data_IF_823192122418
#
_entry.id   IF_823192122418
#
_cell.length_a   1.000
_cell.length_b   1.000
_cell.length_c   1.000
_cell.angle_alpha   90.00
_cell.angle_beta   90.00
_cell.angle_gamma   90.00
#
_symmetry.space_group_name_H-M   'P 1'
#
loop_
_entity.id
_entity.type
_entity.pdbx_description
1 polymer ?
#
# COMPACT_ATOMS: atom_id res chain seq x y z
N UNK A 1 -3.31 29.37 5.98
CA UNK A 1 -5.13 29.44 5.46
C UNK A 1 -4.67 29.46 3.71
N UNK A 2 -3.94 30.02 3.47
CA UNK A 2 -3.96 29.76 1.69
C UNK A 2 -3.71 28.31 0.85
N UNK A 3 -2.82 27.82 1.67
CA UNK A 3 -2.56 26.31 1.02
C UNK A 3 -4.11 25.12 1.19
N UNK A 4 -4.77 25.81 2.48
CA UNK A 4 -5.94 24.89 2.49
C UNK A 4 -6.98 25.39 1.48
N UNK A 5 -7.45 26.53 1.61
CA UNK A 5 -8.52 26.39 0.64
C UNK A 5 -8.19 26.17 -0.95
N UNK A 6 -6.84 26.25 -1.26
CA UNK A 6 -6.40 25.99 -2.32
C UNK A 6 -6.43 24.54 -3.06
N UNK A 7 -6.36 23.26 -2.00
CA UNK A 7 -6.10 21.86 -1.80
C UNK A 7 -7.84 21.63 -1.85
N UNK A 8 -8.90 22.25 -1.19
CA UNK A 8 -10.30 22.35 -0.77
C UNK A 8 -10.69 22.50 -2.46
N UNK A 9 -10.12 23.59 -2.78
CA UNK A 9 -11.03 24.01 -4.44
C UNK A 9 -10.35 22.55 -5.44
N UNK A 10 -9.40 22.57 -5.34
CA UNK A 10 -9.19 21.14 -6.06
C UNK A 10 -9.55 20.56 -6.28
N UNK A 11 -9.97 19.80 -5.46
CA UNK A 11 -10.82 18.55 -4.83
C UNK A 11 -12.38 19.16 -5.47
N UNK A 12 -12.91 20.15 -5.02
CA UNK A 12 -14.26 20.20 -5.69
C UNK A 12 -14.04 20.21 -7.21
N UNK A 13 -12.88 20.62 -7.61
CA UNK A 13 -13.14 20.70 -9.13
C UNK A 13 -13.54 19.04 -9.53
N UNK A 14 -12.03 18.51 -9.16
CA UNK A 14 -11.95 17.16 -9.35
C UNK A 14 -13.44 16.43 -9.11
N UNK A 15 -13.86 16.10 -8.13
CA UNK A 15 -15.49 15.75 -8.11
C UNK A 15 -16.79 16.06 -8.39
N UNK A 16 -16.53 17.35 -9.22
CA UNK A 16 -17.53 17.99 -9.95
C UNK A 16 -17.19 17.42 -11.15
N UNK A 17 -16.67 17.52 -11.35
CA UNK A 17 -15.78 17.01 -12.74
C UNK A 17 -16.17 15.51 -13.09
N UNK A 18 -15.99 14.81 -12.11
CA UNK A 18 -16.45 13.52 -12.46
C UNK A 18 -17.89 13.16 -12.44
N UNK A 19 -18.40 14.14 -11.16
CA UNK A 19 -20.05 14.28 -11.63
C UNK A 19 -20.79 14.52 -12.81
N UNK A 20 -20.33 15.44 -13.62
CA UNK A 20 -20.55 16.42 -14.60
C UNK A 20 -20.90 15.38 -15.58
N UNK A 21 -19.66 14.88 -16.23
CA UNK A 21 -19.36 13.54 -16.85
C UNK A 21 -19.90 12.08 -16.70
N UNK A 22 -20.76 12.01 -15.98
CA UNK A 22 -21.21 10.69 -15.82
C UNK A 22 -20.38 9.96 -16.22
N UNK A 23 -19.14 9.55 -16.07
CA UNK A 23 -18.12 8.59 -16.68
C UNK A 23 -18.09 7.45 -15.50
N UNK A 24 -18.70 6.29 -16.28
CA UNK A 24 -18.00 4.99 -15.70
C UNK A 24 -16.99 4.99 -16.16
N UNK A 25 -16.37 5.08 -14.81
CA UNK A 25 -14.78 4.86 -14.81
C UNK A 25 -14.04 4.09 -15.60
N UNK A 26 -13.44 3.96 -16.67
CA UNK A 26 -12.79 2.98 -17.40
C UNK A 26 -11.95 2.08 -16.49
N UNK A 27 -11.97 1.03 -16.61
CA UNK A 27 -11.10 -0.03 -16.13
C UNK A 27 -9.78 0.51 -16.27
N UNK A 28 -8.95 0.61 -15.04
CA UNK A 28 -7.72 1.30 -15.30
C UNK A 28 -7.15 -0.21 -14.55
N UNK A 29 -5.47 -0.82 -15.25
CA UNK A 29 -4.71 -1.62 -14.76
C UNK A 29 -4.28 -1.49 -13.72
N UNK A 30 -3.71 -0.39 -13.22
CA UNK A 30 -2.86 0.38 -12.40
C UNK A 30 -3.55 1.90 -11.81
N UNK A 31 -3.32 1.79 -10.22
CA UNK A 31 -3.39 3.30 -9.44
C UNK A 31 -2.28 3.31 -8.91
N UNK A 32 -1.26 4.36 -9.49
CA UNK A 32 -0.08 4.69 -8.79
C UNK A 32 -0.20 5.33 -6.90
N UNK A 33 0.30 4.52 -6.38
CA UNK A 33 -0.22 5.49 -4.43
C UNK A 33 0.77 6.12 -4.12
N UNK A 34 2.54 5.44 -4.56
CA UNK A 34 3.39 5.69 -3.54
C UNK A 34 4.98 5.20 -4.56
N UNK A 35 5.26 6.62 -4.78
CA UNK A 35 6.61 6.99 -5.43
C UNK A 35 7.94 6.63 -4.27
N UNK A 36 9.07 6.09 -4.88
CA UNK A 36 10.12 6.21 -3.67
C UNK A 36 11.51 6.31 -4.61
N UNK A 37 11.27 7.21 -5.26
CA UNK A 37 12.20 7.28 -6.29
C UNK A 37 13.02 8.40 -5.99
N UNK A 38 12.54 9.81 -5.03
CA UNK A 38 13.02 11.09 -4.78
C UNK A 38 13.51 11.32 -3.34
N UNK A 39 14.70 12.05 -3.08
CA UNK A 39 14.50 12.56 -1.86
C UNK A 39 13.11 13.20 -0.98
N UNK A 40 12.16 13.80 -1.96
CA UNK A 40 11.14 14.50 -1.56
C UNK A 40 10.18 13.52 -1.71
N UNK A 41 9.92 12.36 -1.94
CA UNK A 41 9.15 10.97 -1.39
C UNK A 41 9.54 10.67 -0.59
N UNK A 42 10.89 9.94 0.44
CA UNK A 42 10.67 10.00 1.51
C UNK A 42 10.52 10.74 2.68
N UNK A 43 10.58 11.99 2.50
CA UNK A 43 10.13 13.16 3.69
C UNK A 43 8.31 12.69 3.36
N UNK A 44 7.75 12.11 2.79
CA UNK A 44 6.18 11.13 2.69
C UNK A 44 6.41 10.46 3.84
N UNK A 45 7.52 9.79 4.41
CA UNK A 45 7.82 8.35 5.07
C UNK A 45 7.79 8.66 6.75
N UNK A 46 7.20 8.15 7.66
CA UNK A 46 7.89 8.29 8.70
C UNK A 46 8.47 6.92 9.04
N UNK A 47 9.99 6.59 9.92
CA UNK A 47 10.30 5.76 10.72
C UNK A 47 10.19 5.59 11.86
N UNK A 48 10.07 4.57 12.86
CA UNK A 48 9.94 4.16 13.93
C UNK A 48 10.48 2.71 14.22
N UNK A 49 10.81 2.84 15.55
CA UNK A 49 11.34 1.52 15.96
C UNK A 49 10.84 1.82 17.73
N UNK A 50 11.56 0.26 18.58
CA UNK A 50 11.43 0.31 19.61
C UNK A 50 12.23 1.17 20.04
N UNK A 51 13.18 1.70 19.87
CA UNK A 51 13.84 2.75 20.22
C UNK A 51 12.90 4.26 20.72
N UNK A 52 11.99 4.30 20.21
CA UNK A 52 10.66 5.14 20.48
C UNK A 52 10.11 5.07 22.23
N UNK A 53 10.59 3.89 22.57
CA UNK A 53 9.91 3.13 24.05
C UNK A 53 10.97 2.62 24.58
N UNK A 54 12.19 3.37 24.37
CA UNK A 54 13.27 2.54 25.04
C UNK A 54 14.50 1.95 24.85
N UNK A 55 13.42 0.70 23.83
CA UNK A 55 13.90 -0.29 22.91
C UNK A 55 15.52 0.45 22.55
N UNK A 56 16.15 -0.86 21.95
CA UNK A 56 17.72 -1.13 21.43
C UNK A 56 18.23 -1.49 20.06
N UNK A 57 16.71 -1.41 19.05
CA UNK A 57 16.73 -1.29 17.66
C UNK A 57 16.60 -0.29 16.97
N UNK A 58 17.66 -0.21 15.75
CA UNK A 58 18.31 0.92 14.66
C UNK A 58 17.65 0.54 13.46
N UNK A 59 16.41 2.00 12.88
CA UNK A 59 16.06 1.98 12.07
C UNK A 59 16.36 3.37 11.00
N UNK A 60 16.42 3.17 10.18
CA UNK A 60 17.02 4.05 8.93
C UNK A 60 16.10 3.87 7.56
N UNK A 61 16.18 4.79 7.07
CA UNK A 61 15.35 5.07 5.65
C UNK A 61 15.98 6.01 4.82
N UNK A 62 16.78 5.62 3.69
CA UNK A 62 17.20 6.67 2.68
C UNK A 62 17.22 6.31 1.16
N UNK A 63 18.07 7.16 0.34
CA UNK A 63 18.21 6.73 -1.26
C UNK A 63 18.93 6.09 -1.11
N UNK A 64 18.97 4.99 -2.18
CA UNK A 64 20.23 4.59 -2.83
C UNK A 64 20.60 5.59 -4.07
N UNK A 65 21.62 5.08 -4.60
CA UNK A 65 22.36 5.59 -5.89
C UNK A 65 21.60 5.16 -7.06
N UNK A 66 20.54 4.23 -6.88
CA UNK A 66 19.92 3.55 -8.23
C UNK A 66 18.38 4.57 -7.94
N UNK A 67 18.24 5.75 -7.23
CA UNK A 67 16.84 5.95 -7.30
C UNK A 67 15.86 5.35 -6.50
N UNK A 68 15.97 4.42 -5.88
CA UNK A 68 15.39 3.71 -5.24
C UNK A 68 15.78 4.11 -3.13
N UNK A 69 14.53 4.13 -2.58
CA UNK A 69 14.56 3.78 -1.32
C UNK A 69 14.90 2.40 -0.55
N UNK A 70 15.87 2.63 0.79
CA UNK A 70 16.63 1.58 1.08
C UNK A 70 15.99 2.16 2.56
N UNK A 71 15.12 0.61 3.62
CA UNK A 71 15.03 0.65 4.45
C UNK A 71 15.92 -0.37 5.38
N UNK A 72 16.53 -0.18 6.24
CA UNK A 72 17.60 -0.95 7.13
C UNK A 72 17.94 -0.45 8.09
N UNK A 73 18.95 -1.66 9.19
CA UNK A 73 18.71 -1.05 10.31
C UNK A 73 19.17 -2.46 11.11
N UNK A 74 19.01 -2.62 12.32
CA UNK A 74 19.43 -3.53 13.03
C UNK A 74 18.30 -3.91 14.18
N UNK A 75 17.64 -5.24 14.24
CA UNK A 75 17.07 -5.18 15.48
C UNK A 75 17.53 -6.11 17.01
N UNK A 76 17.28 -5.30 18.17
CA UNK A 76 17.51 -6.06 19.33
C UNK A 76 16.19 -6.09 20.07
N UNK A 77 16.86 -7.66 20.55
CA UNK A 77 15.04 -7.69 21.40
C UNK A 77 15.13 -7.51 22.76
N UNK A 78 16.37 -7.01 23.22
CA UNK A 78 16.39 -6.74 24.27
C UNK A 78 15.09 -6.00 24.95
N UNK A 79 15.01 -6.45 25.84
CA UNK A 79 14.09 -5.32 27.05
C UNK A 79 14.35 -3.91 27.61
N UNK A 80 13.88 -3.21 27.04
CA UNK A 80 13.97 -1.38 28.00
C UNK A 80 13.82 -1.97 29.66
N UNK A 81 14.63 -1.06 30.51
CA UNK A 81 14.71 -1.08 31.89
C UNK A 81 12.91 -0.96 32.81
N UNK A 82 12.36 -0.41 31.79
CA UNK A 82 10.80 -0.34 31.90
C UNK A 82 10.10 -1.76 31.94
N UNK A 83 9.36 -1.76 33.18
CA UNK A 83 8.67 -3.55 33.26
C UNK A 83 7.34 -3.31 32.58
N UNK A 84 6.33 -2.33 32.39
CA UNK A 84 5.31 -2.48 31.35
C UNK A 84 6.12 -2.68 29.89
N UNK A 85 6.87 -2.44 29.10
CA UNK A 85 7.52 -2.92 28.29
C UNK A 85 7.71 -4.39 28.23
N UNK A 86 6.44 -5.25 27.47
CA UNK A 86 6.68 -6.32 27.65
C UNK A 86 7.40 -7.44 25.82
N UNK A 87 7.33 -6.40 25.43
CA UNK A 87 7.93 -6.92 24.37
C UNK A 87 8.84 -5.53 23.32
N UNK A 88 9.74 -6.00 22.84
CA UNK A 88 10.65 -5.22 21.77
C UNK A 88 11.08 -5.94 20.91
N UNK A 89 12.09 -5.16 19.71
CA UNK A 89 11.97 -5.61 18.28
C UNK A 89 11.39 -5.79 17.47
N UNK A 90 10.99 -4.16 17.19
CA UNK A 90 10.78 -3.92 15.93
C UNK A 90 10.97 -2.66 14.74
N UNK A 91 10.97 -2.78 13.66
CA UNK A 91 11.07 -1.64 13.35
C UNK A 91 10.17 -1.01 12.06
N UNK A 92 9.87 -0.27 11.63
CA UNK A 92 8.94 0.49 10.67
C UNK A 92 9.18 1.22 9.92
N UNK A 93 8.31 1.57 9.12
CA UNK A 93 8.13 2.80 8.29
C UNK A 93 6.70 2.98 7.48
N UNK A 94 6.28 3.82 7.34
CA UNK A 94 4.85 4.50 7.02
C UNK A 94 5.18 5.80 6.16
N UNK A 95 3.95 5.35 4.80
CA UNK A 95 4.04 6.87 4.10
C UNK A 95 2.84 7.61 5.50
N UNK A 96 3.10 9.08 5.79
CA UNK A 96 2.50 10.28 6.26
C UNK A 96 1.43 10.30 5.50
N UNK A 97 0.15 10.13 6.10
CA UNK A 97 -1.18 10.90 5.46
C UNK A 97 -0.71 12.27 4.73
N UNK A 98 -2.23 12.31 3.78
CA UNK A 98 -2.30 13.44 2.81
C UNK A 98 -2.33 14.89 3.94
N UNK A 99 -2.17 16.17 3.45
CA UNK A 99 -2.20 16.73 4.21
C UNK A 99 -3.80 17.29 4.48
N UNK A 100 -4.48 17.39 5.15
CA UNK A 100 -6.23 17.90 6.05
C UNK A 100 -6.87 18.69 4.66
N UNK A 101 -7.92 18.58 4.52
CA UNK A 101 -8.31 19.66 3.76
C UNK A 101 -9.59 19.90 4.57
N UNK A 102 -11.00 20.30 3.68
CA UNK A 102 -12.13 20.60 4.48
C UNK A 102 -13.31 19.63 3.90
N UNK A 103 -12.79 18.94 3.14
CA UNK A 103 -13.15 17.58 2.75
C UNK A 103 -12.97 16.24 3.32
N UNK A 104 -11.72 16.25 4.57
CA UNK A 104 -10.86 15.46 4.91
C UNK A 104 -9.80 15.59 4.50
N UNK A 105 -9.35 14.06 5.26
CA UNK A 105 -7.76 13.65 5.06
C UNK A 105 -7.61 12.84 3.34
N UNK A 106 -6.96 13.64 2.40
CA UNK A 106 -6.88 12.67 1.40
C UNK A 106 -6.75 10.89 1.17
N UNK A 107 -7.25 10.42 0.73
CA UNK A 107 -7.42 8.83 1.04
C UNK A 107 -7.63 7.79 -0.46
N UNK A 108 -6.90 7.01 -0.79
CA UNK A 108 -7.13 6.57 -2.02
C UNK A 108 -7.91 5.35 -1.75
N UNK A 109 -8.79 5.47 -3.18
CA UNK A 109 -9.75 4.58 -3.47
C UNK A 109 -9.14 3.12 -4.35
N UNK A 110 -9.42 2.21 -3.82
CA UNK A 110 -8.72 0.94 -4.13
C UNK A 110 -9.76 0.06 -4.40
N UNK A 111 -11.05 0.38 -4.54
CA UNK A 111 -12.31 -0.98 -4.78
C UNK A 111 -12.10 -1.52 -5.89
N UNK A 112 -11.93 -0.47 -6.78
CA UNK A 112 -11.81 -1.06 -7.86
C UNK A 112 -10.31 -2.02 -8.66
N UNK A 113 -9.49 -2.28 -7.67
CA UNK A 113 -8.60 -3.09 -8.13
C UNK A 113 -8.74 -4.30 -7.07
N UNK A 114 -7.54 -4.76 -7.35
CA UNK A 114 -7.73 -6.29 -6.80
C UNK A 114 -6.23 -6.87 -6.15
N UNK A 115 -5.35 -5.84 -6.33
CA UNK A 115 -4.37 -6.20 -5.65
C UNK A 115 -3.37 -5.26 -4.98
N UNK A 116 -2.83 -5.27 -3.67
CA UNK A 116 -1.95 -4.08 -4.04
C UNK A 116 -0.49 -4.87 -4.12
N UNK A 117 0.19 -4.17 -4.98
CA UNK A 117 1.17 -4.04 -5.67
C UNK A 117 2.66 -3.88 -5.25
N UNK A 118 3.95 -4.20 -4.58
CA UNK A 118 5.18 -3.28 -4.62
C UNK A 118 6.09 -4.02 -5.11
N UNK A 119 7.28 -3.31 -5.54
CA UNK A 119 8.29 -3.17 -6.13
C UNK A 119 9.50 -3.36 -4.84
N UNK A 120 10.14 -4.31 -4.79
CA UNK A 120 10.87 -4.62 -3.15
C UNK A 120 12.17 -5.76 -4.41
N UNK A 121 13.10 -5.24 -2.98
CA UNK A 121 14.45 -6.45 -2.98
C UNK A 121 14.46 -6.30 -2.01
N UNK A 122 14.61 -7.18 -1.04
CA UNK A 122 14.53 -7.86 0.47
C UNK A 122 16.03 -8.78 0.77
N UNK A 123 16.18 -9.26 1.78
CA UNK A 123 16.71 -10.32 2.51
C UNK A 123 16.10 -10.93 2.91
N UNK A 124 16.28 -11.86 3.51
CA UNK A 124 15.92 -13.52 4.10
C UNK A 124 14.21 -12.96 5.61
N UNK A 125 14.78 -11.89 5.89
CA UNK A 125 13.71 -11.34 6.49
C UNK A 125 12.20 -11.24 6.96
N UNK A 126 11.29 -11.76 7.86
CA UNK A 126 10.06 -11.43 7.23
C UNK A 126 9.53 -10.17 7.92
N UNK A 127 9.08 -9.26 6.47
CA UNK A 127 8.72 -7.93 6.35
C UNK A 127 6.97 -8.78 6.50
N UNK A 128 6.26 -7.44 6.91
CA UNK A 128 5.12 -7.49 7.05
C UNK A 128 4.50 -6.01 6.47
N UNK A 129 3.36 -6.20 5.53
CA UNK A 129 2.92 -4.73 4.68
C UNK A 129 1.49 -4.50 6.16
N UNK A 130 1.44 -3.30 5.81
CA UNK A 130 0.70 -2.70 6.58
C UNK A 130 -0.13 -1.89 6.00
N UNK A 131 -1.73 -1.51 6.25
CA UNK A 131 -2.37 -0.73 5.61
C UNK A 131 -3.37 0.04 6.54
N UNK A 132 -3.63 1.36 7.03
CA UNK A 132 -4.64 2.12 7.47
C UNK A 132 -5.35 2.46 6.35
N UNK A 133 -6.40 2.22 7.28
CA UNK A 133 -7.68 3.20 6.36
C UNK A 133 -8.29 4.07 7.47
N UNK A 134 -9.30 4.96 7.40
CA UNK A 134 -9.64 6.35 7.69
C UNK A 134 -11.06 5.97 7.99
N UNK A 135 -11.14 4.50 9.14
CA UNK A 135 -12.15 3.99 9.41
C UNK A 135 -12.18 4.78 11.20
N UNK A 136 -12.86 3.97 11.62
CA UNK A 136 -13.61 4.86 13.37
C UNK A 136 -12.47 4.20 14.04
N UNK A 137 -12.09 3.07 14.33
CA UNK A 137 -10.67 2.94 15.37
C UNK A 137 -9.11 3.42 14.42
N UNK A 138 -8.81 4.45 15.18
CA UNK A 138 -7.78 4.82 14.10
C UNK A 138 -6.34 4.16 14.53
N UNK A 139 -6.89 2.97 15.79
CA UNK A 139 -5.78 2.03 15.59
C UNK A 139 -5.47 0.93 15.14
N UNK A 140 -6.76 0.80 13.55
CA UNK A 140 -7.11 -0.61 13.31
C UNK A 140 -5.78 -0.59 11.79
N UNK A 141 -5.44 -1.80 12.28
CA UNK A 141 -4.08 -1.65 11.10
C UNK A 141 -4.32 -3.20 10.73
N UNK A 142 -4.26 -3.36 8.84
CA UNK A 142 -4.63 -4.62 8.26
C UNK A 142 -3.29 -4.71 7.99
N UNK A 143 -2.53 -6.12 7.99
CA UNK A 143 -1.66 -6.34 8.03
C UNK A 143 -1.48 -7.77 7.23
N UNK A 144 -0.27 -7.93 6.12
CA UNK A 144 -0.34 -9.29 5.47
C UNK A 144 1.41 -9.55 5.60
N UNK A 145 1.62 -10.40 5.36
CA UNK A 145 3.16 -11.01 5.45
C UNK A 145 3.44 -10.84 3.85
N UNK A 146 4.79 -10.02 3.95
CA UNK A 146 5.56 -9.70 2.44
C UNK A 146 6.19 -11.11 2.31
N UNK A 147 5.79 -11.83 1.10
CA UNK A 147 6.41 -13.04 1.02
C UNK A 147 7.50 -12.78 -0.40
N UNK A 148 8.60 -12.34 0.15
CA UNK A 148 9.94 -12.80 -0.63
C UNK A 148 10.39 -14.33 -1.56
N UNK A 149 10.06 -14.09 -2.90
CA UNK A 149 10.59 -15.52 -3.44
C UNK A 149 11.59 -15.75 -3.67
N UNK A 150 12.43 -14.13 -3.93
CA UNK A 150 13.66 -14.27 -4.77
C UNK A 150 14.40 -12.95 -3.72
N UNK A 151 15.34 -13.57 -2.21
CA UNK A 151 16.04 -12.52 -1.62
C UNK A 151 17.45 -12.08 -2.34
N UNK A 152 17.44 -11.01 -1.80
CA UNK A 152 18.79 -10.06 -3.28
C UNK A 152 18.66 -9.73 -4.57
N UNK A 153 17.30 -9.97 -4.90
CA UNK A 153 16.72 -9.84 -6.42
C UNK A 153 15.35 -9.01 -6.36
N UNK A 154 15.61 -8.01 -7.24
CA UNK A 154 13.99 -7.33 -7.35
C UNK A 154 12.81 -8.07 -7.89
N UNK A 155 11.95 -8.13 -7.03
CA UNK A 155 10.86 -8.48 -7.72
C UNK A 155 9.31 -8.16 -7.15
N UNK A 156 8.21 -7.78 -7.88
CA UNK A 156 7.28 -7.26 -8.01
C UNK A 156 6.20 -8.46 -6.86
N UNK A 157 6.00 -8.04 -5.98
CA UNK A 157 4.91 -9.13 -4.40
C UNK A 157 3.32 -8.47 -5.19
N UNK A 158 2.37 -8.76 -5.55
CA UNK A 158 1.12 -8.49 -5.57
C UNK A 158 -0.02 -9.62 -4.21
N UNK A 159 -0.41 -8.85 -3.19
CA UNK A 159 -1.16 -9.07 -2.33
C UNK A 159 -2.65 -8.33 -2.90
N UNK A 160 -3.61 -9.76 -2.59
CA UNK A 160 -4.67 -9.56 -2.43
C UNK A 160 -5.63 -8.62 -1.47
N UNK A 161 -5.92 -7.66 -1.81
CA UNK A 161 -6.63 -6.58 -0.78
C UNK A 161 -7.58 -7.19 0.96
N UNK A 162 -8.37 -8.73 0.12
CA UNK A 162 -8.88 -9.27 0.76
C UNK A 162 -8.29 -10.16 1.74
N UNK A 163 -6.78 -10.43 1.38
CA UNK A 163 -5.62 -11.49 2.57
C UNK A 163 -5.43 -10.70 3.87
N UNK A 164 -5.58 -9.62 3.71
CA UNK A 164 -4.94 -8.62 4.84
C UNK A 164 -6.10 -8.82 6.00
N UNK A 165 -5.06 -8.93 7.14
CA UNK A 165 -5.83 -9.70 8.55
C UNK A 165 -5.90 -8.29 9.38
N UNK A 166 -7.41 -7.95 9.85
CA UNK A 166 -7.47 -7.22 10.79
C UNK A 166 -6.80 -6.95 12.11
N UNK A 167 -5.60 -6.09 12.40
CA UNK A 167 -5.01 -5.97 13.82
C UNK A 167 -4.90 -4.81 14.12
N UNK A 168 -5.10 -4.88 15.96
CA UNK A 168 -4.92 -3.48 16.74
C UNK A 168 -3.86 -3.73 17.36
N UNK A 169 -3.06 -2.42 17.57
CA UNK A 169 -1.88 -3.03 18.65
C UNK A 169 -0.71 -3.70 18.87
N UNK A 170 -1.08 -4.60 17.54
CA UNK A 170 -0.05 -5.73 17.55
C UNK A 170 -1.11 -6.78 17.20
N UNK A 171 -2.17 -7.05 17.48
CA UNK A 171 -3.29 -8.28 18.42
C UNK A 171 -3.77 -8.67 17.37
N UNK A 172 -3.78 -9.84 16.77
CA UNK A 172 -5.18 -9.95 15.85
C UNK A 172 -6.30 -10.15 16.17
N UNK A 173 -7.61 -9.70 15.71
CA UNK A 173 -8.98 -9.30 16.02
C UNK A 173 -9.92 -10.50 15.62
N UNK A 174 -10.26 -10.62 16.77
CA UNK A 174 -10.70 -11.75 16.63
C UNK A 174 -11.94 -11.62 15.33
N UNK A 175 -12.50 -10.57 15.94
CA UNK A 175 -13.84 -9.93 15.33
C UNK A 175 -13.44 -9.61 13.83
N UNK A 176 -13.01 -9.99 12.38
CA UNK A 176 -12.62 -9.35 11.20
C UNK A 176 -13.32 -8.76 10.60
N UNK A 177 -13.23 -7.25 10.16
CA UNK A 177 -14.01 -6.40 9.38
C UNK A 177 -13.55 -6.27 8.19
N UNK A 178 -14.33 -6.02 6.92
CA UNK A 178 -13.78 -5.76 5.94
C UNK A 178 -12.61 -4.60 5.86
N UNK A 179 -11.77 -4.43 4.91
CA UNK A 179 -11.02 -3.25 4.81
C UNK A 179 -12.08 -2.32 4.30
N UNK A 180 -11.56 -0.94 5.14
CA UNK A 180 -12.23 0.26 3.92
C UNK A 180 -11.14 0.93 3.03
N UNK A 181 -11.39 -0.12 1.90
CA UNK A 181 -10.90 0.13 0.49
C UNK A 181 -10.93 1.18 -0.15
N UNK A 182 -12.25 2.37 0.27
CA UNK A 182 -12.26 3.67 -0.61
C UNK A 182 -11.42 4.52 0.11
N UNK A 183 -11.13 3.98 1.43
CA UNK A 183 -10.32 5.24 2.59
C UNK A 183 -8.94 4.70 2.52
N UNK A 184 -8.51 3.68 1.64
CA UNK A 184 -7.12 4.00 2.32
C UNK A 184 -6.34 5.05 2.49
N UNK A 185 -5.28 5.02 3.57
CA UNK A 185 -5.20 6.60 3.71
C UNK A 185 -3.67 6.51 3.67
N UNK A 186 -2.79 5.32 4.81
CA UNK A 186 -1.58 5.06 4.44
C UNK A 186 -0.86 3.72 4.40
N UNK A 187 0.17 3.33 3.92
CA UNK A 187 0.49 1.77 3.24
C UNK A 187 2.51 2.11 4.26
N UNK A 188 2.74 0.67 5.07
CA UNK A 188 3.77 0.91 5.86
C UNK A 188 4.91 -0.36 5.92
N UNK A 189 5.97 -0.77 6.15
CA UNK A 189 6.98 -1.52 5.67
C UNK A 189 7.01 -2.00 7.91
N UNK A 190 6.77 -3.15 7.94
CA UNK A 190 7.39 -3.60 9.66
C UNK A 190 8.13 -4.34 9.59
N UNK A 191 8.80 -4.45 10.31
CA UNK A 191 9.62 -5.95 10.61
C UNK A 191 9.41 -6.48 12.51
N UNK A 192 8.80 -7.23 12.50
CA UNK A 192 8.15 -7.78 13.71
C UNK A 192 8.58 -9.61 14.17
N UNK A 193 9.50 -9.77 13.24
CA UNK A 193 9.79 -11.18 13.56
C UNK A 193 10.60 -11.48 14.56
N UNK A 194 10.92 -10.80 15.48
CA UNK A 194 11.77 -10.97 16.87
C UNK A 194 13.33 -11.83 16.31
N UNK A 195 13.63 -11.66 15.14
CA UNK A 195 15.27 -11.66 15.09
C UNK A 195 15.91 -11.12 15.09
N UNK A 196 17.09 -11.32 16.55
CA UNK A 196 18.39 -10.24 16.16
C UNK A 196 18.82 -10.46 15.01
N UNK A 197 19.57 -8.61 15.29
CA UNK A 197 20.65 -8.63 13.88
C UNK A 197 19.90 -7.76 12.50
N UNK A 198 20.82 -7.39 12.08
CA UNK A 198 20.66 -6.68 10.79
C UNK A 198 19.21 -7.17 10.03
N UNK A 199 18.65 -6.19 9.39
CA UNK A 199 17.69 -6.48 8.15
C UNK A 199 18.25 -4.58 6.80
N UNK A 200 17.46 -5.48 5.41
CA UNK A 200 17.88 -4.22 4.55
C UNK A 200 16.58 -5.03 3.84
N UNK A 201 15.78 -4.33 3.06
CA UNK A 201 14.62 -3.86 2.34
C UNK A 201 14.88 -2.46 1.63
N UNK A 202 14.96 -2.89 0.03
CA UNK A 202 14.49 -1.53 -1.16
C UNK A 202 13.23 -1.85 -1.57
N UNK A 203 12.53 -0.22 -1.99
CA UNK A 203 11.33 -0.38 -2.35
C UNK A 203 11.57 0.88 -3.51
N UNK A 204 10.64 0.68 -4.46
CA UNK A 204 10.77 1.29 -6.27
C UNK A 204 9.90 2.11 -5.96
N UNK A 205 7.98 1.34 -5.39
CA UNK A 205 7.13 2.13 -5.78
C UNK A 205 5.96 0.88 -4.96
N UNK A 206 4.65 1.44 -4.38
CA UNK A 206 3.50 0.43 -4.42
C UNK A 206 2.17 1.34 -5.34
N UNK A 207 1.82 0.59 -5.69
CA UNK A 207 0.43 0.76 -6.35
C UNK A 207 -0.82 -0.08 -5.81
N UNK A 208 -1.68 0.14 -6.96
CA UNK A 208 -2.62 -0.62 -6.75
C UNK A 208 -3.28 -1.41 -7.94
N UNK A 209 -3.47 -2.41 -8.33
CA UNK A 209 -3.22 -3.30 -9.42
C UNK A 209 -4.29 -4.49 -9.92
N UNK A 210 -4.64 -4.34 -10.88
CA UNK A 210 -5.84 -5.48 -11.45
C UNK A 210 -4.73 -6.49 -12.83
N UNK A 211 -5.49 -7.56 -12.56
CA UNK A 211 -4.28 -8.11 -13.70
C UNK A 211 -5.44 -7.92 -15.18
N UNK A 212 -5.34 -8.37 -16.20
CA UNK A 212 -5.80 -8.49 -17.63
C UNK A 212 -7.31 -9.52 -17.18
N UNK A 213 -7.32 -9.81 -16.35
CA UNK A 213 -8.30 -10.85 -15.38
C UNK A 213 -9.09 -10.50 -14.47
N UNK A 214 -9.03 -9.29 -13.96
CA UNK A 214 -9.32 -8.90 -12.42
C UNK A 214 -10.06 -7.19 -12.58
N UNK A 215 -11.07 -6.85 -11.86
CA UNK A 215 -11.80 -5.66 -11.85
C UNK A 215 -12.14 -5.69 -10.42
N UNK A 216 -11.59 -5.01 -9.20
CA UNK A 216 -11.74 -5.15 -8.18
C UNK A 216 -11.54 -6.65 -7.24
N UNK A 217 -12.98 -7.19 -6.51
CA UNK A 217 -12.66 -8.26 -6.41
C UNK A 217 -13.50 -9.29 -7.45
N UNK A 218 -14.14 -8.73 -8.23
CA UNK A 218 -14.79 -9.26 -9.27
C UNK A 218 -13.38 -9.67 -11.10
N UNK A 219 -13.63 -11.15 -11.34
CA UNK A 219 -13.60 -11.48 -12.28
C UNK A 219 -13.77 -10.74 -13.92
N UNK A 220 -12.68 -10.69 -14.58
CA UNK A 220 -13.23 -9.81 -15.81
C UNK A 220 -12.97 -10.68 -16.92
N UNK A 221 -13.72 -10.57 -17.73
CA UNK A 221 -13.41 -11.65 -18.98
C UNK A 221 -12.56 -10.91 -19.66
N UNK A 222 -11.58 -11.77 -20.39
CA UNK A 222 -10.26 -11.20 -20.40
C UNK A 222 -10.65 -10.12 -21.81
N UNK A 223 -10.23 -9.56 -22.53
CA UNK A 223 -10.37 -8.77 -23.72
C UNK A 223 -10.48 -9.75 -24.52
N UNK A 224 -11.67 -9.61 -25.74
CA UNK A 224 -11.34 -10.26 -26.55
C UNK A 224 -10.12 -10.21 -27.79
N UNK A 225 -9.42 -11.34 -28.09
CA UNK A 225 -8.52 -10.74 -29.33
C UNK A 225 -9.15 -9.96 -30.39
N UNK A 226 -8.20 -9.67 -30.91
CA UNK A 226 -9.24 -9.06 -32.90
C UNK A 226 -9.49 -10.52 -33.26
N UNK A 227 -8.95 -11.76 -32.96
CA UNK A 227 -8.75 -12.81 -33.81
C UNK A 227 -9.32 -13.69 -33.16
N UNK A 228 -10.46 -13.48 -31.90
CA UNK A 228 -11.37 -14.49 -31.45
C UNK A 228 -12.23 -14.76 -32.10
N UNK A 229 -12.34 -16.02 -32.54
CA UNK A 229 -13.68 -16.38 -33.49
C UNK A 229 -14.83 -17.27 -32.25
N UNK A 230 -15.91 -16.65 -32.43
CA UNK A 230 -17.04 -17.59 -31.96
C UNK A 230 -16.77 -19.27 -31.94
N UNK A 231 -17.37 -19.89 -31.18
CA UNK A 231 -17.50 -21.71 -31.80
C UNK A 231 -18.48 -21.86 -32.94
N UNK A 232 -18.59 -21.19 -33.78
CA UNK A 232 -19.14 -20.85 -35.24
C UNK A 232 -17.82 -20.29 -36.29
N UNK A 233 -16.74 -20.17 -35.74
CA UNK A 233 -15.86 -19.43 -36.73
C UNK A 233 -16.04 -17.76 -36.90
N UNK A 234 -16.67 -17.18 -36.51
CA UNK A 234 -17.41 -15.76 -36.54
C UNK A 234 -16.25 -14.63 -35.46
N UNK A 235 -15.61 -13.75 -36.46
CA UNK A 235 -14.95 -12.75 -35.60
C UNK A 235 -15.94 -12.29 -34.18
N UNK A 236 -15.89 -12.36 -33.17
CA UNK A 236 -15.98 -11.56 -32.12
C UNK A 236 -16.15 -10.09 -31.91
N UNK A 237 -17.26 -9.44 -32.24
CA UNK A 237 -17.23 -7.79 -32.27
C UNK A 237 -16.54 -7.48 -31.43
N UNK A 238 -16.28 -6.26 -31.28
CA UNK A 238 -15.16 -5.37 -30.11
C UNK A 238 -16.22 -4.47 -29.82
N UNK A 239 -17.37 -4.81 -28.73
CA UNK A 239 -18.74 -3.65 -28.10
C UNK A 239 -17.58 -2.52 -27.31
N UNK A 240 -16.34 -2.33 -27.39
CA UNK A 240 -15.78 -1.73 -26.17
C UNK A 240 -15.82 -0.14 -27.23
N UNK A 241 -15.64 -0.37 -28.62
CA UNK A 241 -15.97 0.95 -29.29
C UNK A 241 -17.45 1.53 -29.48
N UNK A 242 -17.50 2.32 -28.55
CA UNK A 242 -18.88 2.91 -28.64
C UNK A 242 -18.62 3.84 -30.08
N UNK A 243 -19.57 3.96 -30.93
CA UNK A 243 -19.44 4.64 -32.14
C UNK A 243 -20.32 6.13 -31.70
N UNK A 244 -19.62 7.54 -31.43
CA UNK A 244 -20.09 8.41 -31.53
C UNK A 244 -20.48 9.29 -30.03
#
# INVERSE_FOLDING_TARGET
MFSFLKRSAAQVKNDSLKALRMEVQPWKRELPMLSLNSPKDLERWAIGCDMDIGGFSEANLEMTENGTARFWGNISTKLPDNPEIKQSGYAAIRSKPGAPSFFGIPCWDTTLFRYLALRVRGDDRKYFVNIQTDGIIQTDLYQHRLFLRKPGEWETVMIPFRDFILTNNGQIQPDQIEMFREKVKTIGISLIDRQEGPFNIELDWIKALNTDTSEGDMDRAPPTRRDDVDEFGEKIPDFTKSTH
#
